data_IF_373676353494
#
_entry.id   IF_373676353494
#
_cell.length_a   1.000
_cell.length_b   1.000
_cell.length_c   1.000
_cell.angle_alpha   90.00
_cell.angle_beta   90.00
_cell.angle_gamma   90.00
#
_symmetry.space_group_name_H-M   'P 1'
#
loop_
_entity.id
_entity.type
_entity.pdbx_description
1 polymer ?
#
# COMPACT_ATOMS: atom_id res chain seq x y z
N UNK A 1 3.38 -39.35 -5.67
CA UNK A 1 2.43 -38.40 -5.43
C UNK A 1 3.51 -36.82 -5.53
N UNK A 2 4.74 -36.66 -4.59
CA UNK A 2 5.50 -35.50 -5.10
C UNK A 2 6.17 -35.22 -6.41
N UNK A 3 6.11 -36.14 -7.23
CA UNK A 3 6.56 -35.76 -8.65
C UNK A 3 5.59 -34.97 -9.13
N UNK A 4 4.15 -35.83 -8.73
CA UNK A 4 3.51 -35.53 -10.07
C UNK A 4 2.37 -33.98 -9.67
N UNK A 5 2.63 -33.72 -8.41
CA UNK A 5 2.29 -32.27 -7.86
C UNK A 5 3.39 -31.31 -7.92
N UNK A 6 4.71 -31.73 -8.18
CA UNK A 6 5.69 -30.91 -8.52
C UNK A 6 5.91 -30.53 -10.51
N UNK A 7 5.59 -31.22 -11.03
CA UNK A 7 5.54 -31.41 -12.32
C UNK A 7 4.20 -30.31 -12.31
N UNK A 8 3.14 -30.59 -12.19
CA UNK A 8 1.47 -29.71 -12.01
C UNK A 8 1.91 -28.46 -11.73
N UNK A 9 2.38 -28.10 -10.12
CA UNK A 9 2.70 -26.86 -9.41
C UNK A 9 4.19 -25.68 -10.43
N UNK A 10 4.73 -26.63 -10.64
CA UNK A 10 5.94 -25.87 -11.59
C UNK A 10 6.27 -26.07 -13.04
N UNK A 11 4.94 -26.17 -13.51
CA UNK A 11 4.82 -26.10 -15.09
C UNK A 11 5.93 -25.30 -16.14
N UNK A 12 6.09 -25.43 -17.12
CA UNK A 12 6.96 -24.51 -17.69
C UNK A 12 6.00 -23.02 -18.46
N UNK A 13 4.69 -22.91 -18.40
CA UNK A 13 4.19 -22.42 -18.64
C UNK A 13 3.08 -21.95 -17.64
N UNK A 14 3.14 -22.30 -16.39
CA UNK A 14 2.38 -21.74 -15.42
C UNK A 14 0.85 -21.98 -15.63
N UNK A 15 0.62 -23.51 -16.34
CA UNK A 15 -0.16 -24.06 -16.24
C UNK A 15 -1.26 -24.28 -15.19
N UNK A 16 -0.91 -23.90 -13.82
CA UNK A 16 -2.01 -23.99 -12.81
C UNK A 16 -2.96 -23.02 -12.55
N UNK A 17 -2.87 -21.55 -13.14
CA UNK A 17 -3.18 -20.47 -13.57
C UNK A 17 -3.96 -20.60 -14.64
N UNK A 18 -4.81 -19.80 -14.83
CA UNK A 18 -5.95 -19.66 -15.67
C UNK A 18 -5.31 -18.84 -16.73
N UNK A 19 -5.04 -18.06 -16.10
CA UNK A 19 -4.05 -16.99 -17.14
C UNK A 19 -2.96 -17.07 -17.73
N UNK A 20 -2.41 -18.28 -16.73
CA UNK A 20 -1.07 -18.61 -17.61
C UNK A 20 0.34 -18.08 -17.52
N UNK A 21 0.42 -17.12 -16.53
CA UNK A 21 1.01 -16.33 -16.10
C UNK A 21 1.93 -17.24 -14.95
N UNK A 22 1.69 -17.65 -13.60
CA UNK A 22 1.84 -17.92 -12.85
C UNK A 22 2.45 -19.56 -12.27
N UNK A 23 3.64 -19.49 -11.67
CA UNK A 23 3.84 -20.90 -11.44
C UNK A 23 2.83 -21.63 -9.77
N UNK A 24 3.16 -22.22 -9.58
CA UNK A 24 2.62 -22.46 -8.02
C UNK A 24 3.07 -21.78 -7.27
N UNK A 25 4.65 -21.33 -6.56
CA UNK A 25 5.13 -21.09 -6.15
C UNK A 25 4.97 -19.23 -6.30
N UNK A 26 4.92 -18.92 -7.26
CA UNK A 26 4.55 -17.30 -7.72
C UNK A 26 2.89 -17.23 -7.65
N UNK A 27 2.04 -17.93 -7.36
CA UNK A 27 1.04 -17.61 -6.86
C UNK A 27 0.83 -18.01 -5.77
N UNK A 28 1.40 -18.14 -4.92
CA UNK A 28 1.66 -18.89 -3.40
C UNK A 28 2.51 -17.00 -3.28
N UNK A 29 3.01 -16.39 -3.50
CA UNK A 29 3.98 -15.22 -3.04
C UNK A 29 2.63 -14.17 -4.19
N UNK A 30 2.14 -13.92 -4.62
CA UNK A 30 1.14 -13.23 -5.23
C UNK A 30 0.35 -13.07 -3.47
N UNK A 31 -0.19 -14.54 -3.69
CA UNK A 31 -1.08 -14.36 -2.17
C UNK A 31 -1.55 -13.95 -1.20
N UNK A 32 0.55 -13.96 -0.87
CA UNK A 32 0.83 -13.73 0.07
C UNK A 32 1.05 -11.95 0.24
N UNK A 33 1.31 -11.67 -0.86
CA UNK A 33 1.34 -10.09 -1.08
C UNK A 33 0.20 -9.73 -1.02
N UNK A 34 -1.08 -10.20 -1.67
CA UNK A 34 -2.21 -9.46 -1.81
C UNK A 34 -3.03 -9.54 -0.35
N UNK A 35 -2.99 -10.28 0.64
CA UNK A 35 -3.17 -10.67 1.91
C UNK A 35 -2.45 -9.63 2.52
N UNK A 36 -1.35 -9.21 2.45
CA UNK A 36 -0.33 -8.44 3.09
C UNK A 36 -0.83 -6.51 2.95
N UNK A 37 -1.50 -6.25 2.11
CA UNK A 37 -2.11 -5.19 1.78
C UNK A 37 -3.56 -5.25 1.99
N UNK A 38 -4.78 -6.50 1.51
CA UNK A 38 -5.76 -6.11 1.20
C UNK A 38 -6.39 -7.18 2.56
N UNK A 39 -5.39 -7.73 3.55
CA UNK A 39 -6.27 -8.63 4.43
C UNK A 39 -6.90 -9.65 4.11
N UNK A 40 -6.80 -9.67 3.17
CA UNK A 40 -7.43 -11.42 2.30
C UNK A 40 -7.15 -11.75 0.90
N UNK A 41 -7.34 -13.00 0.73
CA UNK A 41 -7.24 -13.59 -0.67
C UNK A 41 -8.75 -14.47 -1.22
N UNK A 42 -8.53 -14.06 -2.20
CA UNK A 42 -9.80 -15.05 -3.01
C UNK A 42 -9.20 -15.38 -4.13
N UNK A 43 -9.48 -16.80 -4.31
CA UNK A 43 -9.02 -17.59 -5.28
C UNK A 43 -10.26 -18.54 -6.06
N UNK A 44 -10.18 -18.91 -7.26
CA UNK A 44 -11.44 -19.38 -7.50
C UNK A 44 -10.78 -20.78 -8.43
N UNK A 45 -11.11 -22.04 -7.82
CA UNK A 45 -10.36 -22.94 -8.89
C UNK A 45 -11.85 -23.42 -9.94
N UNK A 46 -11.16 -23.51 -10.80
CA UNK A 46 -11.81 -23.52 -11.92
C UNK A 46 -11.49 -24.86 -12.92
N UNK A 47 -12.46 -25.16 -13.68
CA UNK A 47 -12.00 -26.78 -14.44
C UNK A 47 -11.88 -26.41 -15.62
N UNK A 48 -10.94 -26.49 -15.97
CA UNK A 48 -10.87 -25.94 -17.75
C UNK A 48 -10.83 -27.26 -18.33
N UNK A 49 -12.04 -27.22 -19.55
CA UNK A 49 -12.52 -28.16 -20.30
C UNK A 49 -11.70 -27.85 -21.60
N UNK A 50 -10.72 -26.65 -22.03
CA UNK A 50 -10.39 -26.17 -23.32
C UNK A 50 -8.87 -27.27 -23.24
N UNK A 51 -8.35 -27.33 -22.28
CA UNK A 51 -6.64 -27.90 -21.76
C UNK A 51 -6.98 -28.76 -22.11
N UNK A 52 -5.69 -29.48 -22.57
CA UNK A 52 -5.39 -31.17 -23.31
C UNK A 52 -4.26 -31.78 -22.10
N UNK A 53 -4.30 -31.09 -21.01
CA UNK A 53 -3.47 -31.27 -20.11
C UNK A 53 -3.91 -32.10 -19.26
N UNK A 54 -2.73 -33.18 -18.38
CA UNK A 54 -3.04 -34.02 -17.70
C UNK A 54 -3.87 -33.60 -16.91
N UNK A 55 -4.03 -32.77 -15.67
CA UNK A 55 -4.86 -31.80 -15.21
C UNK A 55 -5.65 -30.89 -15.68
N UNK A 56 -7.08 -30.80 -15.34
CA UNK A 56 -8.16 -29.19 -15.50
C UNK A 56 -8.61 -28.79 -14.43
N UNK A 57 -8.11 -29.17 -13.45
CA UNK A 57 -8.15 -28.20 -12.27
C UNK A 57 -6.91 -26.81 -12.76
N UNK A 58 -7.52 -25.18 -12.74
CA UNK A 58 -6.97 -24.57 -12.56
C UNK A 58 -6.81 -23.37 -11.66
N UNK A 59 -6.17 -22.67 -11.23
CA UNK A 59 -6.48 -22.08 -10.30
C UNK A 59 -6.57 -20.04 -11.06
N UNK A 60 -7.75 -19.34 -10.36
CA UNK A 60 -7.88 -17.93 -10.96
C UNK A 60 -7.84 -17.37 -9.99
N UNK A 61 -6.97 -15.86 -9.52
CA UNK A 61 -7.00 -15.11 -8.54
C UNK A 61 -7.88 -13.98 -8.66
N UNK A 62 -8.87 -14.01 -7.75
CA UNK A 62 -9.89 -13.06 -7.94
C UNK A 62 -9.14 -11.29 -6.77
N UNK A 63 -8.94 -10.60 -7.37
CA UNK A 63 -8.98 -9.64 -6.54
C UNK A 63 -9.92 -9.12 -5.40
N UNK A 64 -9.96 -8.89 -3.93
CA UNK A 64 -10.96 -8.98 -3.11
C UNK A 64 -11.52 -7.52 -3.41
N UNK A 65 -11.12 -6.79 -3.97
CA UNK A 65 -11.88 -5.32 -4.64
C UNK A 65 -13.12 -5.94 -5.50
N UNK A 66 -12.69 -6.74 -6.24
CA UNK A 66 -14.06 -6.80 -6.78
C UNK A 66 -15.34 -7.91 -6.20
N UNK A 67 -15.05 -8.34 -5.36
CA UNK A 67 -15.65 -8.89 -4.39
C UNK A 67 -16.61 -7.58 -3.69
N UNK A 68 -17.77 -7.38 -4.20
CA UNK A 68 -18.33 -6.43 -3.11
C UNK A 68 -20.03 -6.65 -3.82
N UNK A 69 -20.65 -5.74 -2.76
CA UNK A 69 -22.14 -6.23 -2.72
C UNK A 69 -23.10 -6.07 -3.32
N UNK A 70 -23.78 -6.55 -4.64
CA UNK A 70 -24.30 -6.10 -5.88
C UNK A 70 -25.22 -4.58 -5.83
N UNK A 71 -24.99 -3.97 -6.43
CA UNK A 71 -25.47 -2.55 -6.64
C UNK A 71 -24.72 -1.63 -5.99
N UNK A 72 -23.94 -1.89 -5.44
CA UNK A 72 -22.71 -1.44 -4.42
C UNK A 72 -23.80 -0.82 -3.32
N UNK A 73 -24.73 -1.15 -2.56
CA UNK A 73 -25.66 -1.30 -1.93
C UNK A 73 -25.00 -1.87 -0.03
N UNK A 74 -25.50 -1.04 0.66
CA UNK A 74 -25.27 -1.15 2.33
C UNK A 74 -24.92 -3.07 2.28
N UNK A 75 -25.72 -3.69 2.06
CA UNK A 75 -25.51 -5.26 2.15
C UNK A 75 -27.33 -5.16 3.16
N UNK A 76 -27.27 -6.94 3.60
CA UNK A 76 -28.36 -6.75 4.38
C UNK A 76 -27.24 -8.04 5.65
N UNK A 77 -28.83 -8.82 6.52
CA UNK A 77 -28.28 -9.50 7.17
C UNK A 77 -27.61 -10.63 6.75
N UNK A 78 -27.77 -11.31 5.67
CA UNK A 78 -27.18 -12.36 4.82
C UNK A 78 -25.94 -12.05 4.01
N UNK A 79 -25.62 -11.17 4.06
CA UNK A 79 -24.97 -10.12 2.73
C UNK A 79 -23.87 -9.16 2.95
N UNK A 80 -22.90 -9.52 3.36
CA UNK A 80 -22.31 -8.10 3.59
C UNK A 80 -20.85 -8.13 3.10
N UNK A 81 -20.36 -7.04 2.77
CA UNK A 81 -19.27 -6.51 1.42
C UNK A 81 -19.11 -8.12 0.64
N UNK A 82 -19.83 -8.41 -0.41
CA UNK A 82 -20.04 -9.27 -1.37
C UNK A 82 -19.79 -10.81 -1.02
N UNK A 83 -19.77 -10.94 0.86
CA UNK A 83 -20.34 -12.31 1.02
C UNK A 83 -21.72 -12.26 1.53
N UNK A 84 -22.12 -13.65 1.00
CA UNK A 84 -23.11 -14.16 1.36
C UNK A 84 -23.02 -15.21 2.44
N UNK A 85 -23.81 -15.18 3.86
CA UNK A 85 -23.75 -15.57 4.88
C UNK A 85 -24.79 -16.18 5.64
N UNK A 86 -24.73 -17.76 6.07
CA UNK A 86 -25.79 -18.02 6.77
C UNK A 86 -26.19 -17.80 7.93
N UNK A 87 -26.98 -18.50 8.89
CA UNK A 87 -27.78 -17.68 10.08
C UNK A 87 -26.43 -18.07 11.24
N UNK A 88 -25.27 -19.12 10.85
CA UNK A 88 -24.03 -19.37 11.81
C UNK A 88 -23.03 -18.38 11.46
N UNK A 89 -23.15 -17.45 10.80
CA UNK A 89 -22.30 -16.47 10.12
C UNK A 89 -20.87 -17.24 9.05
N UNK A 90 -21.48 -18.39 8.79
CA UNK A 90 -20.83 -19.42 7.50
C UNK A 90 -20.83 -18.34 6.44
N UNK A 91 -20.01 -18.76 5.20
CA UNK A 91 -19.87 -18.07 3.91
C UNK A 91 -20.38 -18.87 2.94
N UNK A 92 -21.26 -18.58 2.26
CA UNK A 92 -22.54 -19.62 1.76
C UNK A 92 -22.23 -19.43 -0.34
N UNK A 93 -21.48 -17.99 -0.29
CA UNK A 93 -21.17 -17.50 -1.42
C UNK A 93 -20.52 -16.29 -1.68
N UNK A 94 -20.16 -15.96 -2.55
CA UNK A 94 -19.17 -14.47 -3.09
C UNK A 94 -19.80 -14.08 -4.21
N UNK A 95 -20.17 -13.09 -4.35
CA UNK A 95 -20.63 -11.90 -5.29
C UNK A 95 -19.31 -10.90 -5.79
N UNK A 96 -19.12 -11.22 -7.27
CA UNK A 96 -17.42 -10.88 -7.70
C UNK A 96 -18.44 -10.17 -8.81
N UNK A 97 -17.88 -8.70 -8.75
CA UNK A 97 -17.99 -7.89 -9.71
C UNK A 97 -17.76 -8.35 -11.13
N UNK A 98 -18.07 -8.11 -12.48
CA UNK A 98 -17.08 -8.40 -13.57
C UNK A 98 -16.23 -7.63 -13.71
N UNK A 99 -15.09 -7.84 -14.38
CA UNK A 99 -14.40 -7.13 -14.82
C UNK A 99 -14.05 -6.59 -16.70
N UNK A 100 -15.01 -5.39 -16.73
CA UNK A 100 -14.99 -4.74 -18.11
C UNK A 100 -14.19 -4.02 -17.79
N UNK A 101 -13.14 -4.07 -18.41
CA UNK A 101 -11.95 -3.31 -19.12
C UNK A 101 -12.66 -2.53 -20.45
N UNK A 102 -13.22 -1.11 -20.12
CA UNK A 102 -12.07 -0.18 -19.58
C UNK A 102 -12.47 0.28 -18.62
N UNK A 103 -14.01 0.07 -18.22
CA UNK A 103 -14.82 1.06 -17.32
C UNK A 103 -15.13 -0.22 -16.34
N UNK A 104 -14.50 0.22 -15.06
CA UNK A 104 -14.69 -0.23 -13.83
C UNK A 104 -16.36 -0.59 -13.58
N UNK A 105 -17.21 -1.42 -13.00
CA UNK A 105 -18.22 -1.92 -12.69
C UNK A 105 -19.20 -2.02 -14.09
N UNK A 106 -19.70 -2.92 -15.01
CA UNK A 106 -20.50 -2.99 -15.75
C UNK A 106 -22.53 -2.95 -14.90
N UNK A 107 -22.37 -3.29 -13.44
CA UNK A 107 -23.11 -3.42 -12.93
C UNK A 107 -23.05 -5.14 -12.65
N UNK A 108 -22.54 -5.85 -13.47
CA UNK A 108 -22.94 -7.50 -13.53
C UNK A 108 -21.85 -8.04 -12.21
N UNK A 109 -22.59 -8.49 -11.60
CA UNK A 109 -22.14 -9.56 -10.40
C UNK A 109 -22.42 -10.64 -10.66
N UNK A 110 -21.11 -11.59 -10.67
CA UNK A 110 -21.52 -13.47 -10.70
C UNK A 110 -21.61 -13.79 -9.52
N UNK A 111 -22.66 -14.70 -8.88
CA UNK A 111 -22.60 -15.43 -7.97
C UNK A 111 -21.95 -17.04 -7.60
N UNK A 112 -21.24 -17.10 -7.24
CA UNK A 112 -19.91 -18.48 -6.90
C UNK A 112 -20.36 -18.84 -5.95
N UNK A 113 -20.81 -19.92 -5.63
CA UNK A 113 -20.87 -20.84 -4.28
C UNK A 113 -19.59 -20.87 -3.64
N UNK A 114 -19.60 -20.93 -2.34
CA UNK A 114 -18.25 -21.29 -1.39
C UNK A 114 -18.04 -22.90 -2.25
N UNK A 115 -19.13 -23.61 -1.94
CA UNK A 115 -18.85 -25.29 -2.42
C UNK A 115 -19.65 -25.49 -3.73
N UNK A 116 -19.20 -26.27 -4.52
CA UNK A 116 -20.09 -26.96 -5.65
C UNK A 116 -21.20 -28.56 -4.93
N UNK A 117 -21.80 -28.42 -5.34
CA UNK A 117 -22.92 -29.86 -5.05
C UNK A 117 -21.85 -31.31 -4.64
N UNK A 118 -21.23 -31.52 -5.34
CA UNK A 118 -19.85 -32.50 -4.87
C UNK A 118 -19.00 -32.39 -3.88
N UNK A 119 -18.66 -30.98 -2.99
CA UNK A 119 -18.19 -30.65 -1.82
C UNK A 119 -16.47 -30.37 -1.78
N UNK A 120 -16.41 -30.21 -3.64
CA UNK A 120 -15.37 -29.23 -4.13
C UNK A 120 -15.64 -27.97 -3.71
N UNK A 121 -14.49 -26.98 -2.80
CA UNK A 121 -14.42 -25.74 -2.99
C UNK A 121 -14.49 -24.77 -4.29
N UNK A 122 -15.75 -24.18 -4.73
CA UNK A 122 -15.62 -22.86 -5.70
C UNK A 122 -15.16 -21.69 -5.32
N UNK A 123 -14.82 -21.60 -4.15
CA UNK A 123 -14.14 -20.00 -4.01
C UNK A 123 -13.35 -20.35 -2.84
N UNK A 124 -12.11 -20.14 -2.61
CA UNK A 124 -10.87 -20.12 -1.86
C UNK A 124 -11.30 -18.60 -1.23
N UNK A 125 -11.52 -18.47 0.25
CA UNK A 125 -11.32 -17.36 0.99
C UNK A 125 -10.34 -17.79 1.82
N UNK A 126 -8.87 -16.79 2.37
CA UNK A 126 -7.95 -16.86 3.34
C UNK A 126 -8.13 -15.45 3.86
N UNK A 127 -8.74 -15.26 5.10
CA UNK A 127 -8.53 -14.36 5.77
C UNK A 127 -8.41 -14.93 7.07
N UNK A 128 -7.63 -13.81 8.42
CA UNK A 128 -7.58 -13.96 9.65
C UNK A 128 -8.50 -13.15 10.54
N UNK A 129 -9.84 -14.13 10.88
CA UNK A 129 -10.40 -13.50 11.48
C UNK A 129 -10.53 -13.28 12.67
N UNK A 130 -10.49 -11.39 13.15
CA UNK A 130 -10.38 -11.23 14.65
C UNK A 130 -11.41 -11.00 15.20
N UNK A 131 -12.77 -10.89 14.79
CA UNK A 131 -13.88 -10.90 15.23
C UNK A 131 -15.52 -11.44 14.94
N UNK A 132 -16.35 -11.54 15.85
CA UNK A 132 -17.49 -12.76 15.37
C UNK A 132 -18.15 -11.62 14.16
N UNK A 133 -18.62 -12.65 13.52
CA UNK A 133 -19.85 -12.18 12.25
C UNK A 133 -18.79 -11.10 11.26
N UNK A 134 -17.34 -11.55 11.17
CA UNK A 134 -16.42 -10.66 10.33
C UNK A 134 -16.03 -11.48 8.59
N UNK A 135 -16.93 -10.97 8.17
CA UNK A 135 -17.13 -11.62 6.59
C UNK A 135 -15.94 -11.46 5.70
N UNK A 136 -14.78 -10.43 6.13
CA UNK A 136 -13.92 -9.73 5.46
C UNK A 136 -12.21 -9.77 6.09
N UNK A 137 -11.66 -9.93 4.97
CA UNK A 137 -10.08 -9.52 5.98
C UNK A 137 -10.31 -8.21 6.30
N UNK A 138 -9.03 -7.57 7.32
CA UNK A 138 -8.86 -6.51 7.45
C UNK A 138 -7.41 -6.38 7.13
N UNK A 139 -6.97 -5.13 6.32
CA UNK A 139 -6.00 -4.39 6.18
C UNK A 139 -5.07 -4.32 7.49
N UNK A 140 -3.66 -4.59 7.14
CA UNK A 140 -2.97 -4.60 8.57
C UNK A 140 -2.18 -3.32 8.32
N UNK A 141 -2.60 -2.68 7.57
CA UNK A 141 -1.66 -1.06 7.50
C UNK A 141 -2.84 -0.18 8.03
N UNK A 142 -4.18 -0.72 8.42
CA UNK A 142 -5.33 0.12 9.36
C UNK A 142 -4.92 0.85 10.44
N UNK A 143 -4.09 0.37 11.07
CA UNK A 143 -3.64 0.87 12.49
C UNK A 143 -2.39 1.84 12.57
N UNK A 144 -1.75 1.93 11.37
CA UNK A 144 -0.46 2.93 11.13
C UNK A 144 -1.05 4.04 9.55
N UNK A 145 -2.20 3.99 9.42
CA UNK A 145 -2.29 4.89 8.31
C UNK A 145 -2.24 6.18 8.69
N UNK A 146 -2.96 6.40 9.53
CA UNK A 146 -2.92 8.48 10.09
C UNK A 146 -1.22 8.40 10.29
N UNK A 147 -0.32 7.36 11.45
CA UNK A 147 1.28 7.96 10.94
C UNK A 147 1.70 7.90 9.61
N UNK A 148 1.19 7.26 8.66
CA UNK A 148 2.15 7.20 7.69
C UNK A 148 1.66 8.79 7.06
N UNK A 149 0.27 9.63 7.01
CA UNK A 149 -0.05 10.42 6.45
C UNK A 149 0.71 11.25 7.28
N UNK A 150 0.80 11.37 8.54
CA UNK A 150 1.66 12.46 9.05
C UNK A 150 3.18 12.61 8.66
N UNK A 151 3.59 11.23 8.38
CA UNK A 151 4.62 11.14 7.73
C UNK A 151 5.45 11.59 6.11
N UNK A 152 4.42 11.57 5.53
CA UNK A 152 4.57 12.08 3.96
C UNK A 152 4.35 13.93 4.32
N UNK A 153 3.21 14.19 5.09
CA UNK A 153 3.04 15.54 5.27
C UNK A 153 4.24 16.09 5.87
N UNK A 154 4.73 15.59 6.71
CA UNK A 154 6.58 15.72 7.77
C UNK A 154 7.07 16.07 6.86
N UNK A 155 7.53 15.41 5.79
CA UNK A 155 8.53 15.41 4.87
C UNK A 155 8.57 16.42 3.70
N UNK A 156 7.06 17.15 3.27
CA UNK A 156 6.69 17.49 2.16
C UNK A 156 6.57 19.02 2.75
N UNK A 157 6.31 19.44 4.51
CA UNK A 157 6.65 20.82 5.13
C UNK A 157 7.82 21.13 5.07
N UNK A 158 9.01 19.59 5.82
CA UNK A 158 10.11 20.13 5.47
C UNK A 158 11.13 20.67 3.89
N UNK A 159 10.77 19.84 3.66
CA UNK A 159 10.95 19.98 2.12
C UNK A 159 10.73 21.93 1.37
N UNK A 160 9.38 21.47 1.59
CA UNK A 160 9.32 23.33 1.05
C UNK A 160 9.71 23.84 2.30
N UNK A 161 9.93 23.93 3.13
CA UNK A 161 10.53 25.29 4.73
C UNK A 161 11.86 24.87 3.90
N UNK A 162 12.74 24.10 3.29
CA UNK A 162 14.43 24.14 2.87
C UNK A 162 14.28 24.91 1.84
N UNK A 163 13.22 24.98 0.80
CA UNK A 163 13.35 25.55 -0.48
C UNK A 163 13.03 27.27 -0.22
N UNK A 164 11.93 27.31 1.01
CA UNK A 164 12.05 28.65 1.10
C UNK A 164 13.14 29.19 1.69
N UNK A 165 13.34 28.87 2.93
CA UNK A 165 14.94 28.93 3.26
C UNK A 165 15.75 29.30 2.25
N UNK A 166 16.55 28.59 1.33
CA UNK A 166 17.46 28.56 0.06
C UNK A 166 16.72 29.34 -0.76
N UNK A 167 15.64 30.63 -0.82
CA UNK A 167 15.03 31.15 -1.74
C UNK A 167 15.20 32.80 -1.00
N UNK A 168 14.71 32.80 0.58
CA UNK A 168 15.14 33.52 1.54
C UNK A 168 16.83 33.90 1.91
N UNK A 169 17.67 33.07 1.32
CA UNK A 169 18.81 33.12 2.18
C UNK A 169 19.90 34.46 1.68
N UNK A 170 19.07 35.15 0.91
CA UNK A 170 19.06 36.77 0.91
C UNK A 170 17.64 37.84 0.96
N UNK A 171 17.85 38.48 1.80
CA UNK A 171 16.64 39.37 2.22
C UNK A 171 17.51 40.84 1.98
N UNK A 172 16.95 41.68 1.92
CA UNK A 172 17.77 43.10 1.45
C UNK A 172 17.21 43.82 2.66
N UNK A 173 17.93 44.35 3.51
CA UNK A 173 17.11 45.66 4.25
C UNK A 173 17.27 46.97 3.93
N UNK A 174 16.26 47.45 3.49
CA UNK A 174 16.76 49.40 3.17
C UNK A 174 16.82 50.42 3.89
N UNK A 175 18.25 51.07 4.23
CA UNK A 175 18.04 52.15 5.25
C UNK A 175 17.33 53.68 4.84
N UNK A 176 16.97 53.71 3.50
CA UNK A 176 16.10 54.62 3.06
C UNK A 176 15.15 55.08 3.16
N UNK A 177 14.28 54.40 4.14
CA UNK A 177 13.12 55.02 4.63
C UNK A 177 13.10 56.11 5.74
N UNK A 178 13.27 57.61 4.92
CA UNK A 178 13.76 58.43 5.93
C UNK A 178 12.07 58.07 6.91
N UNK A 179 12.21 59.21 8.44
CA UNK A 179 11.65 58.85 9.67
C UNK A 179 10.20 59.71 9.61
N UNK A 180 9.89 59.58 8.22
CA UNK A 180 8.27 60.25 7.97
C UNK A 180 7.66 60.12 6.47
N UNK A 181 7.40 58.59 6.40
CA UNK A 181 6.78 57.86 4.96
C UNK A 181 5.02 57.96 5.53
N UNK A 182 4.84 58.30 7.05
CA UNK A 182 3.50 58.32 7.17
C UNK A 182 2.63 59.51 6.95
N UNK A 183 3.39 60.81 6.83
CA UNK A 183 2.91 61.94 7.04
C UNK A 183 2.56 62.28 5.39
N UNK A 184 3.41 61.87 4.58
CA UNK A 184 2.81 62.19 2.81
C UNK A 184 1.72 61.04 2.52
N UNK A 185 1.29 60.03 2.97
CA UNK A 185 0.41 58.85 2.48
C UNK A 185 -1.14 59.51 3.37
N UNK A 186 -1.41 60.44 4.30
CA UNK A 186 -2.46 60.88 5.07
C UNK A 186 -2.61 62.37 4.25
N UNK A 187 -2.46 62.80 3.35
CA UNK A 187 -2.35 64.31 2.72
C UNK A 187 -2.50 64.40 1.32
N UNK A 188 -1.70 63.36 0.47
CA UNK A 188 -1.92 63.49 -1.25
C UNK A 188 -3.00 63.51 -1.39
N UNK A 189 -3.74 64.62 -2.57
CA UNK A 189 -4.79 64.31 -2.99
C UNK A 189 -4.77 63.60 -4.43
N UNK A 190 -5.48 62.46 -4.75
CA UNK A 190 -5.41 61.48 -5.87
C UNK A 190 -5.49 62.19 -6.96
N UNK A 191 -4.41 62.49 -8.06
CA UNK A 191 -3.72 63.18 -9.29
C UNK A 191 -2.85 63.80 -9.76
N UNK A 192 -1.57 64.11 -9.09
CA UNK A 192 -0.47 64.40 -8.79
C UNK A 192 0.29 63.45 -9.32
N UNK A 193 0.72 63.93 -11.14
CA UNK A 193 1.92 62.79 -11.27
C UNK A 193 3.42 62.85 -11.28
N UNK A 194 3.41 64.19 -10.42
CA UNK A 194 4.64 64.53 -9.56
C UNK A 194 4.72 64.13 -7.88
N UNK A 195 4.27 63.07 -7.47
CA UNK A 195 4.60 62.52 -6.40
C UNK A 195 6.11 61.85 -6.22
N UNK A 196 6.72 62.74 -5.22
CA UNK A 196 8.22 62.08 -5.42
C UNK A 196 8.28 60.84 -4.73
N UNK A 197 7.04 59.78 -4.02
CA UNK A 197 7.37 58.76 -3.61
C UNK A 197 7.59 57.63 -4.76
N UNK A 198 6.03 58.24 -6.02
CA UNK A 198 6.53 57.33 -7.55
C UNK A 198 7.70 57.57 -8.09
N UNK A 199 8.22 58.51 -8.02
CA UNK A 199 9.64 59.10 -8.48
C UNK A 199 10.37 58.29 -8.17
N UNK A 200 10.58 58.04 -6.78
CA UNK A 200 11.57 57.14 -5.95
C UNK A 200 11.57 55.99 -6.08
N UNK A 201 10.39 55.32 -5.90
CA UNK A 201 9.89 53.97 -6.66
C UNK A 201 10.38 53.40 -8.08
N UNK A 202 10.37 54.22 -9.00
CA UNK A 202 10.08 53.93 -10.39
C UNK A 202 11.89 53.91 -10.62
N UNK A 203 12.91 54.79 -9.48
CA UNK A 203 13.90 54.43 -9.64
C UNK A 203 14.68 53.85 -9.22
N UNK A 204 13.98 52.71 -7.22
CA UNK A 204 14.12 51.58 -7.59
C UNK A 204 14.20 50.93 -7.91
N UNK A 205 13.15 50.44 -8.85
CA UNK A 205 12.64 49.60 -10.24
C UNK A 205 13.46 49.76 -11.03
N UNK A 206 13.97 50.85 -11.43
CA UNK A 206 14.88 50.92 -12.97
C UNK A 206 16.74 50.21 -12.61
N UNK A 207 16.86 50.90 -11.05
CA UNK A 207 18.23 50.54 -10.67
C UNK A 207 18.18 48.82 -10.18
N UNK A 208 17.21 47.90 -9.77
CA UNK A 208 17.65 46.59 -9.53
C UNK A 208 17.29 45.62 -11.39
N UNK A 209 16.10 46.87 -12.47
CA UNK A 209 16.14 45.92 -13.18
C UNK A 209 17.15 46.12 -14.50
N UNK A 210 18.13 46.91 -13.94
CA UNK A 210 19.26 47.24 -14.62
C UNK A 210 20.55 46.64 -14.20
N UNK A 211 21.05 46.64 -13.02
CA UNK A 211 22.38 46.08 -12.37
C UNK A 211 22.44 44.63 -11.75
N UNK A 212 21.76 43.83 -12.61
CA UNK A 212 22.23 42.35 -11.99
C UNK A 212 23.48 41.58 -12.28
N UNK A 213 24.41 41.53 -11.56
CA UNK A 213 25.77 41.16 -11.56
C UNK A 213 25.68 39.75 -11.77
N UNK A 214 25.58 38.99 -12.38
CA UNK A 214 25.81 37.43 -12.55
C UNK A 214 27.30 37.23 -12.18
N UNK A 215 27.49 36.37 -11.14
CA UNK A 215 29.40 35.68 -11.09
C UNK A 215 29.18 34.21 -10.44
N UNK A 216 29.59 33.51 -11.90
CA UNK A 216 29.43 32.15 -11.73
C UNK A 216 28.30 30.96 -11.76
N UNK A 217 27.20 31.61 -12.21
CA UNK A 217 25.67 31.05 -12.37
C UNK A 217 25.15 31.62 -11.31
N UNK A 218 25.39 32.46 -10.25
CA UNK A 218 24.48 32.93 -9.02
C UNK A 218 24.52 34.25 -9.43
N UNK A 219 22.76 35.23 -9.48
CA UNK A 219 22.82 36.13 -9.40
C UNK A 219 23.35 37.07 -7.97
N UNK A 220 23.77 38.30 -7.88
CA UNK A 220 24.31 38.90 -7.09
C UNK A 220 23.85 39.92 -7.11
N UNK A 221 22.76 40.55 -6.12
CA UNK A 221 22.35 41.39 -6.44
C UNK A 221 22.79 42.65 -6.15
N UNK A 222 23.23 43.80 -7.16
CA UNK A 222 23.61 45.25 -6.88
C UNK A 222 22.42 45.95 -6.12
N UNK A 223 23.09 45.76 -4.78
CA UNK A 223 22.21 46.93 -4.12
C UNK A 223 21.74 48.35 -4.41
N UNK A 224 20.94 48.86 -3.92
CA UNK A 224 20.85 50.40 -3.59
C UNK A 224 21.80 51.45 -2.80
N UNK A 225 22.31 52.54 -3.22
CA UNK A 225 23.42 52.55 -2.18
C UNK A 225 22.67 53.05 -0.81
N UNK A 226 22.68 52.34 0.58
CA UNK A 226 21.78 52.97 1.42
C UNK A 226 20.99 51.27 1.75
N UNK A 227 21.13 50.40 1.29
CA UNK A 227 20.49 49.05 1.59
C UNK A 227 21.69 47.86 1.86
N UNK A 228 21.68 47.25 2.91
CA UNK A 228 22.34 46.33 3.73
C UNK A 228 21.32 44.64 3.08
N UNK A 229 22.99 43.74 2.78
CA UNK A 229 22.38 42.51 2.17
C UNK A 229 22.80 41.67 3.46
N UNK A 230 21.76 41.51 4.18
CA UNK A 230 21.95 40.34 5.50
C UNK A 230 21.28 39.15 4.81
N UNK A 231 22.37 38.52 4.63
CA UNK A 231 22.51 36.87 4.19
C UNK A 231 22.20 35.81 5.85
N UNK A 232 20.62 35.78 5.79
CA UNK A 232 19.78 35.31 6.71
C UNK A 232 20.61 33.63 6.79
N UNK A 233 21.68 33.64 7.34
CA UNK A 233 21.85 32.37 7.31
C UNK A 233 20.45 31.09 7.90
N UNK A 234 20.29 30.06 7.49
CA UNK A 234 18.64 29.59 7.93
C UNK A 234 19.46 28.85 8.61
N UNK A 235 19.30 29.22 9.66
CA UNK A 235 19.58 28.65 10.87
C UNK A 235 19.32 27.12 10.63
N UNK A 236 20.26 25.99 11.70
CA UNK A 236 19.52 24.04 11.75
C UNK A 236 18.44 24.29 10.94
N UNK A 237 18.88 23.23 9.49
CA UNK A 237 18.45 22.52 9.00
C UNK A 237 17.87 21.39 9.53
N UNK A 238 17.93 20.45 10.56
CA UNK A 238 17.73 19.51 11.52
C UNK A 238 17.13 20.21 13.10
N UNK A 239 16.05 21.05 12.76
CA UNK A 239 15.07 21.36 13.89
C UNK A 239 14.32 20.07 14.90
N UNK A 240 15.00 19.03 15.00
CA UNK A 240 14.71 17.74 15.52
C UNK A 240 13.76 17.12 14.49
N UNK A 241 13.66 17.10 13.66
CA UNK A 241 13.14 16.44 11.94
C UNK A 241 13.67 15.10 11.67
N UNK A 242 14.93 14.70 12.05
CA UNK A 242 15.52 13.55 12.23
C UNK A 242 14.32 12.48 13.50
N UNK A 243 14.58 13.14 14.85
CA UNK A 243 14.51 12.34 15.69
C UNK A 243 13.01 12.33 15.42
N UNK A 244 11.91 13.38 15.02
CA UNK A 244 10.84 13.01 14.96
C UNK A 244 9.82 12.26 13.92
N UNK A 245 10.89 12.23 12.77
CA UNK A 245 10.97 11.02 11.62
C UNK A 245 10.90 9.71 12.24
N UNK A 246 11.87 9.65 13.21
CA UNK A 246 12.40 8.69 13.56
C UNK A 246 11.53 8.10 14.66
N UNK A 247 10.98 8.50 15.31
CA UNK A 247 9.76 8.55 16.02
C UNK A 247 8.02 7.64 15.28
N UNK A 248 8.32 8.29 14.15
CA UNK A 248 7.05 7.91 13.89
C UNK A 248 7.30 7.08 12.74
N UNK A 249 8.85 6.44 12.11
CA UNK A 249 8.85 5.34 11.93
C UNK A 249 8.76 4.05 12.71
N UNK A 250 9.28 4.67 14.09
CA UNK A 250 9.50 3.13 14.97
C UNK A 250 8.01 2.75 15.39
N UNK A 251 7.53 3.77 15.52
CA UNK A 251 5.68 3.71 15.86
C UNK A 251 4.83 2.94 14.36
N UNK A 252 4.99 3.47 13.39
CA UNK A 252 5.11 2.29 11.74
C UNK A 252 5.31 0.56 12.12
N UNK A 253 6.55 0.91 12.53
CA UNK A 253 7.58 -0.56 12.53
C UNK A 253 6.58 -1.07 13.53
N UNK A 254 6.11 -0.79 15.05
CA UNK A 254 5.58 -1.60 15.93
C UNK A 254 3.55 -1.78 15.61
N UNK A 255 3.34 -0.96 14.97
CA UNK A 255 2.16 -1.32 14.11
C UNK A 255 1.87 -2.35 13.04
N UNK A 256 3.28 -2.58 12.43
CA UNK A 256 3.60 -3.78 11.31
C UNK A 256 3.48 -4.76 12.08
N UNK A 257 4.30 -4.90 13.01
CA UNK A 257 5.05 -5.90 13.46
C UNK A 257 6.57 -6.50 12.89
N UNK A 258 7.10 -5.40 12.68
CA UNK A 258 8.29 -5.57 12.09
C UNK A 258 9.06 -4.61 12.87
N UNK A 259 10.24 -4.91 13.08
CA UNK A 259 11.49 -3.70 13.64
C UNK A 259 11.70 -2.44 12.61
N UNK A 260 12.37 -1.51 13.25
CA UNK A 260 12.80 -0.19 13.13
C UNK A 260 13.84 -0.79 11.98
N UNK A 261 14.73 -1.31 12.04
CA UNK A 261 15.82 -1.67 11.43
C UNK A 261 15.74 -2.24 10.29
N UNK A 262 14.33 -3.33 10.08
CA UNK A 262 14.07 -3.81 9.00
C UNK A 262 13.13 -2.72 7.89
N UNK A 263 12.68 -1.96 8.92
CA UNK A 263 11.66 -1.26 8.14
C UNK A 263 12.34 -0.31 7.31
N UNK A 264 13.15 0.76 8.26
CA UNK A 264 13.83 2.01 7.55
C UNK A 264 15.79 1.44 6.50
N UNK A 265 15.46 0.02 7.07
CA UNK A 265 16.74 -0.46 6.68
C UNK A 265 18.14 0.77 7.28
N UNK A 266 18.10 1.02 8.50
CA UNK A 266 19.01 1.74 9.12
C UNK A 266 19.14 0.84 10.39
N UNK A 267 20.79 0.77 10.07
CA UNK A 267 21.52 -0.34 11.15
C UNK A 267 22.86 0.47 12.00
N UNK A 268 22.49 1.80 11.42
CA UNK A 268 23.96 2.44 12.42
C UNK A 268 23.55 2.63 13.74
N UNK A 269 22.68 2.33 14.01
CA UNK A 269 22.74 2.56 15.93
C UNK A 269 22.91 1.44 17.07
N UNK A 270 22.46 0.61 15.94
CA UNK A 270 22.49 -1.26 16.16
C UNK A 270 23.71 -1.75 16.54
N UNK A 271 23.61 -2.70 17.58
CA UNK A 271 24.84 -3.55 17.96
C UNK A 271 24.48 -4.94 17.01
N UNK A 272 25.44 -6.21 16.67
CA UNK A 272 25.30 -6.89 16.18
C UNK A 272 24.11 -8.14 17.01
N UNK A 273 24.34 -7.95 18.63
CA UNK A 273 23.63 -8.72 19.40
C UNK A 273 21.85 -7.95 19.54
N UNK A 274 21.55 -6.83 19.52
CA UNK A 274 20.62 -6.06 19.05
C UNK A 274 20.00 -6.45 17.72
N UNK A 275 21.28 -6.40 16.80
CA UNK A 275 20.27 -6.94 15.23
C UNK A 275 20.32 -7.96 15.06
N UNK A 276 20.56 -9.21 15.74
CA UNK A 276 20.22 -10.45 15.57
C UNK A 276 18.97 -10.70 16.61
N UNK A 277 18.97 -10.14 17.75
CA UNK A 277 17.66 -10.11 18.10
C UNK A 277 16.07 -9.62 17.74
N UNK A 278 16.33 -8.59 17.05
CA UNK A 278 15.53 -8.32 15.80
C UNK A 278 14.92 -8.80 15.01
N UNK A 279 15.97 -9.06 14.35
CA UNK A 279 16.06 -10.13 13.31
C UNK A 279 15.32 -11.58 13.85
N UNK A 280 15.59 -11.82 14.58
CA UNK A 280 14.95 -13.26 15.44
C UNK A 280 13.87 -13.19 15.68
N UNK A 281 13.41 -11.84 16.43
CA UNK A 281 11.58 -11.22 16.82
C UNK A 281 11.30 -11.59 15.04
N UNK A 282 11.40 -10.86 14.12
CA UNK A 282 10.61 -10.70 12.91
C UNK A 282 10.16 -11.92 12.27
N UNK A 283 11.64 -13.00 12.61
CA UNK A 283 11.78 -13.96 12.15
C UNK A 283 10.40 -14.80 12.11
N UNK A 284 10.14 -14.85 13.70
CA UNK A 284 9.44 -15.35 14.27
C UNK A 284 7.68 -14.97 13.66
N UNK A 285 7.51 -13.74 13.92
CA UNK A 285 5.94 -13.04 13.25
C UNK A 285 5.94 -13.46 11.68
N UNK A 286 7.18 -13.50 10.67
CA UNK A 286 6.89 -13.88 9.18
C UNK A 286 6.84 -15.44 9.62
N UNK A 287 7.34 -16.06 10.23
CA UNK A 287 6.77 -17.69 10.38
C UNK A 287 5.82 -17.97 10.68
N UNK A 288 5.04 -17.44 11.29
CA UNK A 288 3.51 -17.39 11.64
C UNK A 288 2.81 -17.22 10.84
N UNK A 289 2.90 -15.75 10.22
CA UNK A 289 2.14 -15.42 8.88
C UNK A 289 2.13 -16.48 7.84
N UNK A 290 3.44 -16.50 7.22
CA UNK A 290 3.72 -17.84 6.63
C UNK A 290 2.78 -19.17 6.70
N UNK A 291 3.12 -19.59 8.05
CA UNK A 291 2.12 -21.13 8.66
C UNK A 291 0.34 -20.82 8.72
N UNK A 292 -0.24 -19.89 8.77
CA UNK A 292 -1.03 -19.40 8.16
C UNK A 292 -1.60 -18.88 6.94
N UNK A 293 -1.21 -18.12 6.06
CA UNK A 293 -1.91 -17.63 5.39
C UNK A 293 -1.04 -18.86 3.81
N UNK A 294 0.03 -18.58 3.72
CA UNK A 294 0.71 -19.34 2.98
C UNK A 294 0.26 -20.89 2.79
N UNK A 295 0.41 -21.58 3.99
CA UNK A 295 0.44 -23.08 3.91
C UNK A 295 -0.97 -23.31 4.24
N UNK A 296 -1.95 -22.10 4.36
CA UNK A 296 -3.90 -22.60 4.50
C UNK A 296 -4.09 -22.61 2.93
N UNK A 297 -3.40 -21.39 2.19
CA UNK A 297 -3.63 -21.31 0.76
C UNK A 297 -3.38 -22.54 -0.28
N UNK A 298 -1.94 -22.69 0.14
CA UNK A 298 -1.33 -23.93 -0.44
C UNK A 298 -2.19 -25.46 -0.58
N UNK A 299 -2.65 -25.82 0.95
CA UNK A 299 -2.85 -26.75 1.77
C UNK A 299 -4.57 -26.96 0.51
N UNK A 300 -4.87 -25.85 0.39
CA UNK A 300 -6.41 -25.65 -0.12
C UNK A 300 -5.98 -25.76 -1.89
N UNK A 301 -5.43 -25.55 -2.27
CA UNK A 301 -5.09 -25.68 -3.87
C UNK A 301 -4.61 -27.09 -3.83
N UNK A 302 -3.67 -27.57 -3.20
CA UNK A 302 -3.34 -28.91 -3.20
C UNK A 302 -4.51 -29.87 -2.56
N UNK A 303 -5.37 -29.55 -1.89
CA UNK A 303 -6.54 -30.57 -1.56
C UNK A 303 -7.19 -30.46 -3.30
N UNK A 304 -7.49 -29.38 -3.89
CA UNK A 304 -8.37 -29.36 -5.15
C UNK A 304 -8.20 -30.44 -6.39
N UNK A 305 -6.41 -29.91 -6.85
CA UNK A 305 -5.62 -30.94 -7.30
C UNK A 305 -5.81 -32.08 -7.33
N UNK A 306 -5.50 -33.05 -5.83
CA UNK A 306 -5.15 -33.97 -5.39
C UNK A 306 -6.95 -34.64 -5.06
N UNK A 307 -7.88 -34.52 -5.09
CA UNK A 307 -9.46 -34.40 -5.49
C UNK A 307 -9.23 -34.88 -6.77
N UNK A 308 -9.10 -34.20 -8.42
CA UNK A 308 -8.56 -34.61 -9.35
C UNK A 308 -7.68 -35.90 -9.52
N UNK A 309 -6.45 -35.57 -9.09
CA UNK A 309 -5.77 -36.81 -8.92
C UNK A 309 -6.28 -38.41 -8.40
N UNK A 310 -6.75 -38.25 -7.57
CA UNK A 310 -7.79 -39.60 -7.21
C UNK A 310 -8.79 -39.75 -8.03
N UNK A 311 -9.63 -38.58 -8.44
CA UNK A 311 -10.73 -39.34 -9.63
C UNK A 311 -10.13 -40.05 -10.79
N UNK A 312 -8.88 -39.14 -11.31
CA UNK A 312 -8.03 -39.39 -12.68
C UNK A 312 -7.23 -40.99 -12.03
N UNK A 313 -7.29 -41.43 -11.14
CA UNK A 313 -6.82 -42.79 -10.63
C UNK A 313 -4.88 -42.50 -10.76
N UNK A 314 -4.76 -41.33 -11.02
CA UNK A 314 -2.98 -41.01 -11.10
C UNK A 314 -2.44 -41.31 -9.53
N UNK A 315 -3.24 -40.99 -8.24
CA UNK A 315 -2.87 -41.44 -7.07
C UNK A 315 -3.99 -42.01 -6.45
N UNK A 316 -3.61 -43.62 -5.72
CA UNK A 316 -4.12 -44.24 -5.25
C UNK A 316 -4.28 -44.28 -4.22
N UNK A 317 -5.81 -43.63 -3.00
CA UNK A 317 -5.84 -43.14 -2.03
C UNK A 317 -5.16 -44.67 -1.03
N UNK A 318 -4.70 -44.64 0.30
CA UNK A 318 -4.64 -45.39 1.15
C UNK A 318 -6.22 -45.92 1.11
N UNK A 319 -6.57 -47.10 1.54
CA UNK A 319 -7.46 -47.71 2.22
C UNK A 319 -7.66 -46.70 3.53
N UNK A 320 -8.99 -45.96 3.24
CA UNK A 320 -9.42 -44.96 4.44
C UNK A 320 -11.06 -45.44 4.35
N UNK A 321 -11.73 -45.14 5.74
CA UNK A 321 -13.21 -45.51 6.04
C UNK A 321 -13.74 -43.94 5.86
N UNK A 322 -13.57 -42.59 5.47
CA UNK A 322 -14.18 -41.52 5.40
C UNK A 322 -13.83 -41.07 3.59
N UNK A 323 -14.39 -40.28 3.20
CA UNK A 323 -14.64 -39.42 1.97
C UNK A 323 -13.45 -38.56 2.10
N UNK A 324 -12.89 -38.54 0.76
CA UNK A 324 -11.36 -37.34 0.74
C UNK A 324 -11.81 -35.87 1.24
N UNK A 325 -13.21 -35.16 1.48
CA UNK A 325 -13.56 -33.81 2.30
C UNK A 325 -13.48 -34.14 3.00
N UNK A 326 -14.02 -35.33 4.01
CA UNK A 326 -14.22 -35.50 5.15
C UNK A 326 -12.85 -35.63 5.95
N UNK A 327 -11.78 -35.84 5.21
CA UNK A 327 -10.61 -36.16 5.62
C UNK A 327 -9.50 -34.81 6.28
N UNK A 328 -10.11 -33.72 5.67
CA UNK A 328 -9.84 -32.44 5.29
C UNK A 328 -10.06 -31.12 6.73
N UNK A 329 -11.22 -31.75 7.17
CA UNK A 329 -11.60 -31.44 8.62
C UNK A 329 -10.43 -31.23 9.53
N UNK A 330 -10.10 -30.55 10.51
CA UNK A 330 -9.34 -30.88 11.53
C UNK A 330 -10.25 -31.27 12.45
N UNK A 331 -10.06 -32.85 12.51
CA UNK A 331 -10.69 -33.02 13.99
C UNK A 331 -9.90 -32.80 14.97
N UNK A 332 -11.07 -32.55 15.87
CA UNK A 332 -10.27 -32.80 17.38
C UNK A 332 -9.68 -33.74 17.98
N UNK A 333 -8.48 -34.11 17.88
CA UNK A 333 -8.00 -35.11 18.75
C UNK A 333 -7.23 -34.63 20.19
#
# INVERSE_FOLDING_TARGET
MEAAWSEYAEGMSGEIDVEEKRTFTEFIREGVGVHAFNGEIFVQPVWDTESTQLFRTRFKAVSPKRVDTPGHGMGNRFLRAGVEVDRYGRAVAYHICEDDFPFSGSGRWERIPRELPTGRPAMLHIFEPVEDGQTRGANQFYSVMERLKMLDSLQATQLQSAIVKAMYAATIESDLIPKRPFEYIAGAPQGQKDNPLINILDKFSTWYDTNSVTLGGVKIPHLFPGDDLKLQTAQDSDNGFSALEQALLRYIAAGLGVSYEQLSRDYSKVSYSSARASANESWRYFMGRRKFIASRLATQMFSCWLEEALLRGIIRPPRARFDFYQRDQPGHG
#
